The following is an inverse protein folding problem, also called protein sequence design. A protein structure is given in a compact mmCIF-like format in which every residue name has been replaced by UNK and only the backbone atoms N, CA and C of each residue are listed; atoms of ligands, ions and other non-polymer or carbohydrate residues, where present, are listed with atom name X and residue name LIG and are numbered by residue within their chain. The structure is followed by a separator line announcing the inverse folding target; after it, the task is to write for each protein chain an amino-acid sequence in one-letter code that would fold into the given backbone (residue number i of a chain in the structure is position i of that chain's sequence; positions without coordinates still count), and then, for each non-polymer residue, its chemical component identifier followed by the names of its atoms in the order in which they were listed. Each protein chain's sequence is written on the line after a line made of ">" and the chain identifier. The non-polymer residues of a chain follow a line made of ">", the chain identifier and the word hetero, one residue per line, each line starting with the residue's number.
data_IF_528506080955
#
_entry.id   IF_528506080955
#
_cell.length_a   1.000
_cell.length_b   1.000
_cell.length_c   1.000
_cell.angle_alpha   90.00
_cell.angle_beta   90.00
_cell.angle_gamma   90.00
#
_symmetry.space_group_name_H-M   'P 1'
#
loop_
_entity.id
_entity.type
_entity.pdbx_description
1 polymer ?
#
# COMPACT_ATOMS: atom_id res chain seq x y z
N UNK A 1 -46.14 -4.06 1.94
CA UNK A 1 -45.85 -2.38 2.12
C UNK A 1 -44.95 -2.57 0.65
N UNK A 2 -46.17 -1.91 -0.19
CA UNK A 2 -45.99 -1.93 -1.42
C UNK A 2 -44.25 -1.55 -1.94
N UNK A 3 -44.00 -2.20 -2.87
CA UNK A 3 -42.42 -1.82 -3.72
C UNK A 3 -42.54 -0.45 -4.18
N UNK A 4 -42.00 0.76 -3.14
CA UNK A 4 -41.60 1.39 -3.58
C UNK A 4 -40.25 1.34 -4.12
N UNK A 5 -39.89 1.88 -5.57
CA UNK A 5 -38.52 1.79 -5.41
C UNK A 5 -37.51 1.59 -5.22
N UNK A 6 -36.48 0.71 -4.97
CA UNK A 6 -35.34 0.21 -4.39
C UNK A 6 -34.37 0.76 -5.22
N UNK A 7 -33.57 1.77 -4.58
CA UNK A 7 -32.67 3.18 -5.05
C UNK A 7 -31.70 1.82 -6.21
N UNK A 8 -31.64 2.25 -7.24
CA UNK A 8 -31.16 1.65 -8.44
C UNK A 8 -29.60 2.02 -8.23
N UNK A 9 -29.19 3.04 -8.24
CA UNK A 9 -27.83 3.41 -8.06
C UNK A 9 -27.27 3.59 -6.41
N UNK A 10 -26.44 3.81 -6.46
CA UNK A 10 -25.16 3.68 -5.14
C UNK A 10 -25.54 5.30 -4.89
N UNK A 11 -25.59 5.97 -5.60
CA UNK A 11 -25.92 7.89 -5.04
C UNK A 11 -27.30 8.17 -4.23
N UNK A 12 -28.34 6.90 -5.23
CA UNK A 12 -29.55 6.94 -4.69
C UNK A 12 -30.02 6.18 -3.32
N UNK A 13 -28.97 4.92 -3.16
CA UNK A 13 -29.02 4.11 -1.85
C UNK A 13 -28.67 5.25 -0.34
N UNK A 14 -27.25 5.86 -1.01
CA UNK A 14 -26.75 6.72 0.11
C UNK A 14 -27.23 8.11 0.29
N UNK A 15 -28.10 8.72 -0.87
CA UNK A 15 -29.35 9.82 -0.25
C UNK A 15 -30.33 9.24 0.44
N UNK A 16 -31.10 8.28 -0.04
CA UNK A 16 -32.44 7.42 1.00
C UNK A 16 -31.53 7.26 2.40
N UNK A 17 -30.63 6.64 2.36
CA UNK A 17 -29.73 6.57 3.52
C UNK A 17 -29.46 7.50 4.21
N UNK A 18 -28.71 8.66 4.32
CA UNK A 18 -29.05 10.26 4.89
C UNK A 18 -30.05 10.44 4.94
N UNK A 19 -31.55 10.66 4.45
CA UNK A 19 -32.87 10.81 4.52
C UNK A 19 -32.95 10.25 5.87
N UNK A 20 -32.92 8.73 5.79
CA UNK A 20 -33.21 8.25 6.45
C UNK A 20 -32.72 8.08 8.16
N UNK A 21 -31.09 8.09 8.43
CA UNK A 21 -30.66 9.03 9.50
C UNK A 21 -30.78 9.79 10.21
N UNK A 22 -31.28 11.56 8.75
CA UNK A 22 -32.04 12.53 9.50
C UNK A 22 -32.76 12.47 9.92
N UNK A 23 -34.18 11.67 9.70
CA UNK A 23 -34.92 10.78 10.36
C UNK A 23 -35.20 10.54 11.79
N UNK A 24 -34.37 9.55 12.03
CA UNK A 24 -34.06 8.58 13.39
C UNK A 24 -32.97 9.79 13.97
N UNK A 25 -32.04 10.82 14.15
CA UNK A 25 -31.41 11.17 14.70
C UNK A 25 -31.57 12.59 15.13
N UNK A 26 -32.53 13.47 14.10
CA UNK A 26 -32.75 15.04 13.96
C UNK A 26 -31.23 15.39 13.73
N UNK A 27 -29.89 15.02 13.65
CA UNK A 27 -28.50 15.44 13.18
C UNK A 27 -28.34 15.30 11.64
N UNK A 28 -28.01 16.68 11.28
CA UNK A 28 -27.58 16.58 9.75
C UNK A 28 -26.32 15.51 9.50
N UNK A 29 -26.88 14.33 9.07
CA UNK A 29 -25.28 13.54 9.16
C UNK A 29 -24.55 14.26 8.29
N UNK A 30 -23.41 14.25 8.94
CA UNK A 30 -22.23 14.40 7.80
C UNK A 30 -21.84 13.16 6.82
N UNK A 31 -21.62 13.09 5.54
CA UNK A 31 -21.35 12.21 4.44
C UNK A 31 -20.25 11.19 4.57
N UNK A 32 -19.31 11.89 5.71
CA UNK A 32 -18.43 10.94 6.46
C UNK A 32 -18.87 9.89 6.63
N UNK A 33 -20.04 9.83 7.78
CA UNK A 33 -20.19 8.79 8.60
C UNK A 33 -21.16 7.96 7.82
N UNK A 34 -22.25 8.50 6.80
CA UNK A 34 -22.82 7.18 5.68
C UNK A 34 -21.60 6.64 5.13
N UNK A 35 -20.29 7.26 4.49
CA UNK A 35 -19.42 6.31 3.55
C UNK A 35 -19.13 5.51 4.71
N UNK A 36 -18.82 5.59 5.70
CA UNK A 36 -18.22 5.00 7.23
C UNK A 36 -19.21 3.79 7.04
N UNK A 37 -20.42 3.96 7.15
CA UNK A 37 -21.51 2.67 7.15
C UNK A 37 -21.58 1.53 6.27
N UNK A 38 -21.90 2.18 5.20
CA UNK A 38 -21.71 1.48 3.51
C UNK A 38 -20.41 0.68 3.17
N UNK A 39 -19.23 1.70 4.25
CA UNK A 39 -18.17 0.93 4.20
C UNK A 39 -18.00 -0.69 4.80
N UNK A 40 -18.81 -0.34 6.18
CA UNK A 40 -19.05 -1.20 6.94
C UNK A 40 -19.61 -2.39 7.00
N UNK A 41 -20.96 -1.76 6.11
CA UNK A 41 -22.21 -2.71 5.44
C UNK A 41 -21.34 -3.76 4.44
N UNK A 42 -20.80 -2.95 3.20
CA UNK A 42 -19.96 -4.30 2.03
C UNK A 42 -19.21 -4.96 2.84
N UNK A 43 -18.23 -4.58 3.55
CA UNK A 43 -17.18 -5.22 4.74
C UNK A 43 -18.04 -6.71 5.36
N UNK A 44 -18.94 -6.30 5.90
CA UNK A 44 -19.78 -7.37 6.65
C UNK A 44 -20.72 -8.30 5.74
N UNK A 45 -20.87 -7.67 4.53
CA UNK A 45 -21.39 -8.78 3.29
C UNK A 45 -20.46 -9.46 3.10
N UNK A 46 -18.87 -9.08 2.73
CA UNK A 46 -17.89 -10.03 2.44
C UNK A 46 -17.49 -11.00 3.68
N UNK A 47 -18.00 -10.89 5.23
CA UNK A 47 -17.74 -11.62 5.95
C UNK A 47 -18.58 -13.02 6.21
N UNK A 48 -19.45 -12.54 5.76
CA UNK A 48 -20.70 -13.67 5.26
C UNK A 48 -20.76 -15.22 4.64
N UNK A 49 -19.17 -14.82 3.81
CA UNK A 49 -18.70 -16.07 3.40
C UNK A 49 -19.72 -16.79 2.22
N UNK A 50 -20.77 -15.29 1.17
CA UNK A 50 -21.24 -16.03 0.55
C UNK A 50 -20.79 -16.19 -0.68
N UNK A 51 -20.92 -17.66 -1.29
CA UNK A 51 -19.97 -18.26 -2.38
C UNK A 51 -20.14 -17.01 -3.92
N UNK A 52 -20.97 -16.06 -4.34
CA UNK A 52 -20.88 -15.14 -5.12
C UNK A 52 -20.48 -13.83 -4.65
N UNK A 53 -20.05 -13.37 -2.71
CA UNK A 53 -19.51 -12.79 -2.68
C UNK A 53 -18.00 -13.10 -2.04
N UNK A 54 -17.56 -13.96 -2.13
CA UNK A 54 -16.38 -13.99 -1.76
C UNK A 54 -15.15 -13.19 -2.76
N UNK A 55 -14.15 -12.86 -2.10
CA UNK A 55 -13.11 -11.94 -2.54
C UNK A 55 -12.55 -13.30 -3.38
N UNK A 56 -12.59 -13.12 -4.83
CA UNK A 56 -11.52 -14.00 -5.84
C UNK A 56 -10.30 -13.69 -5.54
N UNK A 57 -9.70 -12.67 -5.37
CA UNK A 57 -8.87 -11.65 -5.40
C UNK A 57 -8.81 -10.70 -4.51
N UNK A 58 -7.65 -10.07 -3.58
CA UNK A 58 -7.26 -8.89 -3.28
C UNK A 58 -5.77 -8.50 -3.56
N UNK A 59 -6.10 -7.04 -3.60
CA UNK A 59 -4.82 -6.76 -4.09
C UNK A 59 -4.16 -6.27 -3.28
N UNK A 60 -2.99 -6.70 -2.47
CA UNK A 60 -2.52 -5.98 -1.06
C UNK A 60 -1.75 -4.77 -1.30
N UNK A 61 -1.38 -3.90 -1.04
CA UNK A 61 -0.46 -2.61 -1.35
C UNK A 61 -0.02 -2.18 -0.20
N UNK A 62 0.97 -2.73 0.03
CA UNK A 62 1.81 -2.39 0.87
C UNK A 62 2.08 -0.82 1.57
N UNK A 63 2.86 -0.15 2.18
CA UNK A 63 3.09 1.25 2.22
C UNK A 63 4.46 1.16 1.76
N UNK A 64 5.30 1.97 0.81
CA UNK A 64 6.39 2.14 0.53
C UNK A 64 7.56 2.17 2.04
N UNK A 65 8.50 1.03 1.74
CA UNK A 65 9.65 1.13 2.93
C UNK A 65 10.73 1.79 2.48
N UNK A 66 10.77 3.12 3.83
CA UNK A 66 12.13 3.91 3.82
C UNK A 66 12.54 4.10 5.09
N UNK A 67 12.64 2.90 5.97
CA UNK A 67 13.40 3.02 6.93
C UNK A 67 14.85 2.86 7.06
N UNK A 68 16.16 3.10 7.91
CA UNK A 68 17.16 2.93 7.82
C UNK A 68 17.98 4.06 6.50
N UNK A 69 19.15 3.93 6.20
CA UNK A 69 19.94 5.03 5.26
C UNK A 69 20.12 3.70 4.20
N UNK A 70 20.57 4.68 3.02
CA UNK A 70 21.61 3.13 1.90
C UNK A 70 23.11 3.82 1.99
N UNK A 71 23.83 3.22 1.63
CA UNK A 71 25.28 3.26 0.92
C UNK A 71 25.36 2.52 -0.50
N UNK A 72 26.29 3.20 -1.30
CA UNK A 72 26.80 2.85 -2.45
C UNK A 72 27.74 3.78 -3.03
N UNK A 73 28.97 2.94 -3.15
CA UNK A 73 30.09 3.36 -3.89
C UNK A 73 30.87 3.80 -5.26
N UNK A 74 30.34 4.16 -6.33
CA UNK A 74 30.65 4.26 -7.57
C UNK A 74 31.45 3.66 -8.28
N UNK A 75 33.16 3.71 -7.32
CA UNK A 75 34.14 3.14 -7.62
C UNK A 75 34.51 1.90 -7.22
N UNK A 76 33.65 1.03 -6.42
CA UNK A 76 33.76 -0.12 -5.60
C UNK A 76 32.64 -1.33 -6.16
N UNK A 77 31.26 -0.61 -6.36
CA UNK A 77 30.09 -1.26 -7.08
C UNK A 77 28.97 -0.20 -7.61
N UNK A 78 28.37 -0.71 -8.83
CA UNK A 78 27.50 0.18 -9.27
C UNK A 78 25.94 -0.12 -8.56
N UNK A 79 26.48 -1.69 -8.30
CA UNK A 79 24.55 -2.60 -8.27
C UNK A 79 25.22 -2.93 -6.63
N UNK A 80 25.65 -3.00 -5.69
CA UNK A 80 25.69 -3.05 -4.41
C UNK A 80 25.29 -2.37 -3.36
N UNK A 81 23.91 -2.32 -2.88
CA UNK A 81 23.61 -1.34 -1.89
C UNK A 81 23.24 -1.68 -0.28
N UNK A 82 23.89 -0.89 0.16
CA UNK A 82 24.46 -1.58 1.51
C UNK A 82 23.63 -0.54 2.73
N UNK A 83 23.04 -0.56 3.46
CA UNK A 83 22.02 -0.62 4.27
C UNK A 83 22.45 -0.09 5.82
N UNK A 84 22.12 0.95 6.19
CA UNK A 84 22.26 0.59 7.78
C UNK A 84 20.54 0.92 8.59
N UNK A 85 20.32 -0.06 9.82
CA UNK A 85 19.29 0.75 10.32
C UNK A 85 18.00 -0.30 9.03
N UNK A 86 18.14 -0.74 8.49
CA UNK A 86 17.53 -1.38 7.08
C UNK A 86 16.72 -2.62 7.67
N UNK A 87 15.32 -2.88 7.35
CA UNK A 87 15.17 -3.83 7.96
C UNK A 87 14.47 -5.22 6.77
N UNK A 88 15.39 -5.14 5.30
CA UNK A 88 14.84 -5.25 3.94
C UNK A 88 14.47 -7.00 4.22
N UNK A 89 15.21 -7.89 4.90
CA UNK A 89 14.54 -9.28 4.94
C UNK A 89 14.15 -9.79 6.29
N UNK A 90 12.92 -8.82 6.87
CA UNK A 90 12.52 -9.18 8.05
C UNK A 90 11.08 -8.80 7.41
N UNK A 91 10.12 -9.59 8.05
CA UNK A 91 8.90 -9.91 7.38
C UNK A 91 8.11 -8.81 7.77
N UNK A 92 6.87 -8.01 7.28
CA UNK A 92 6.18 -7.04 7.55
C UNK A 92 4.84 -7.57 8.43
N UNK A 93 3.92 -6.53 8.22
CA UNK A 93 2.70 -6.45 9.27
C UNK A 93 2.30 -7.88 8.26
N UNK A 94 2.06 -8.21 6.95
CA UNK A 94 1.34 -8.96 5.94
C UNK A 94 2.40 -10.20 5.64
N UNK A 95 3.45 -10.10 6.93
CA UNK A 95 4.58 -11.44 6.66
C UNK A 95 4.82 -11.75 5.61
N UNK A 96 4.74 -10.76 4.73
CA UNK A 96 6.56 -10.40 3.52
C UNK A 96 7.17 -9.32 3.82
N UNK A 97 8.87 -9.76 3.23
CA UNK A 97 9.89 -8.97 3.33
C UNK A 97 9.52 -7.92 3.04
N UNK A 98 10.13 -7.12 3.50
CA UNK A 98 9.98 -5.32 3.21
C UNK A 98 10.95 -4.73 1.88
N UNK A 99 11.98 -6.31 1.48
CA UNK A 99 12.04 -6.01 0.34
C UNK A 99 11.90 -7.42 -0.18
N UNK A 100 11.86 -7.36 -1.70
CA UNK A 100 11.42 -8.21 -2.33
C UNK A 100 12.42 -8.40 -3.54
N UNK A 101 12.52 -9.62 -4.21
CA UNK A 101 13.24 -9.56 -5.70
C UNK A 101 12.18 -9.65 -6.44
N UNK A 102 12.95 -8.57 -7.47
CA UNK A 102 12.34 -8.39 -8.38
C UNK A 102 11.02 -6.95 -8.15
N UNK A 103 11.09 -6.28 -7.25
CA UNK A 103 10.55 -5.10 -6.37
C UNK A 103 11.69 -4.50 -7.04
N UNK A 104 10.07 -2.77 -7.09
CA UNK A 104 11.39 -1.61 -7.77
C UNK A 104 11.80 -0.38 -6.45
N UNK A 105 13.02 0.06 -6.61
CA UNK A 105 13.39 0.71 -5.76
C UNK A 105 14.33 1.79 -6.34
N UNK A 106 13.67 3.53 -5.38
CA UNK A 106 14.03 4.61 -6.23
C UNK A 106 15.27 4.93 -4.70
N UNK A 107 16.64 5.28 -5.25
CA UNK A 107 17.77 5.52 -4.71
C UNK A 107 17.81 7.44 -4.36
N UNK A 108 17.78 8.06 -3.00
CA UNK A 108 17.61 9.46 -3.16
C UNK A 108 18.98 10.27 -4.52
N UNK A 109 18.64 10.99 -4.85
CA UNK A 109 19.37 12.18 -5.84
C UNK A 109 19.04 11.70 -7.21
N UNK A 110 18.26 10.27 -7.25
CA UNK A 110 17.58 9.77 -8.79
C UNK A 110 16.67 9.39 -8.87
N UNK A 111 15.47 9.92 -9.64
CA UNK A 111 14.69 9.76 -10.32
C UNK A 111 13.97 8.40 -11.14
N UNK A 112 15.15 7.65 -11.36
CA UNK A 112 15.38 6.68 -12.14
C UNK A 112 14.99 5.27 -10.91
N UNK A 113 13.87 3.97 -11.50
CA UNK A 113 13.65 2.95 -10.58
C UNK A 113 14.66 1.94 -10.79
N UNK A 114 14.83 1.22 -9.68
CA UNK A 114 16.02 -0.31 -10.27
C UNK A 114 15.42 -1.09 -9.38
N UNK A 115 15.58 -2.31 -10.48
CA UNK A 115 15.09 -3.58 -9.85
C UNK A 115 15.62 -4.44 -8.75
N UNK A 116 15.28 -4.50 -8.05
CA UNK A 116 16.11 -5.41 -6.68
C UNK A 116 16.63 -7.14 -7.20
N UNK A 117 17.34 -7.23 -7.39
CA UNK A 117 18.19 -8.85 -7.99
C UNK A 117 18.49 -9.51 -6.70
N UNK A 118 18.74 -9.07 -5.97
CA UNK A 118 18.76 -9.73 -4.74
C UNK A 118 18.69 -9.15 -3.33
N UNK A 119 17.78 -9.72 -2.19
CA UNK A 119 18.35 -9.65 -1.35
C UNK A 119 18.90 -10.25 -0.09
N UNK A 120 20.38 -10.03 0.12
CA UNK A 120 21.41 -11.12 0.84
C UNK A 120 21.22 -11.17 2.23
N UNK A 121 20.72 -9.43 2.91
CA UNK A 121 20.35 -9.58 4.64
C UNK A 121 19.38 -8.19 4.42
N UNK A 122 19.24 -8.23 6.26
CA UNK A 122 18.43 -6.95 6.37
C UNK A 122 19.43 -5.64 5.93
N UNK A 123 20.77 -5.56 5.64
CA UNK A 123 21.38 -4.89 4.89
C UNK A 123 22.41 -4.66 3.97
N UNK A 124 21.37 -5.86 2.93
CA UNK A 124 22.37 -5.91 1.61
C UNK A 124 21.62 -6.23 0.74
N UNK A 125 21.42 -5.16 -0.11
CA UNK A 125 20.61 -5.63 -1.66
C UNK A 125 21.62 -5.72 -2.78
N UNK A 126 21.39 -5.87 -3.86
CA UNK A 126 22.07 -6.09 -5.64
C UNK A 126 21.09 -6.19 -6.37
N UNK A 127 21.14 -4.67 -7.11
CA UNK A 127 20.32 -4.37 -7.98
C UNK A 127 20.26 -4.74 -9.60
N UNK A 128 19.79 -4.94 -10.21
CA UNK A 128 19.70 -5.28 -11.55
C UNK A 128 20.27 -4.94 -12.21
N UNK A 129 19.82 -3.07 -12.09
CA UNK A 129 21.21 -2.04 -13.69
C UNK A 129 22.09 -1.63 -12.26
N UNK A 130 22.81 -1.25 -13.08
CA UNK A 130 23.87 0.03 -12.60
C UNK A 130 22.73 1.51 -11.92
N UNK A 131 23.55 1.83 -10.91
CA UNK A 131 23.07 2.97 -10.46
C UNK A 131 23.58 3.98 -11.37
N UNK A 132 23.20 4.79 -11.59
CA UNK A 132 23.22 5.80 -12.75
C UNK A 132 23.67 7.51 -12.13
N UNK A 133 23.76 7.36 -11.03
CA UNK A 133 23.64 8.79 -10.17
C UNK A 133 25.43 9.23 -10.35
N UNK A 134 25.58 10.46 -9.82
CA UNK A 134 26.50 10.99 -10.21
C UNK A 134 27.84 11.11 -9.19
N UNK A 135 27.30 10.97 -8.01
CA UNK A 135 27.87 10.87 -6.78
C UNK A 135 27.80 9.30 -5.97
N UNK A 136 28.64 9.32 -5.25
CA UNK A 136 28.43 8.18 -3.90
C UNK A 136 27.05 8.46 -3.02
N UNK A 137 26.37 7.52 -2.63
CA UNK A 137 25.57 7.45 -1.99
C UNK A 137 26.22 6.98 -0.25
N UNK A 138 25.80 7.30 0.65
CA UNK A 138 26.51 7.83 1.93
C UNK A 138 25.49 8.26 2.96
N UNK A 139 24.57 6.83 3.44
CA UNK A 139 23.77 7.42 4.80
C UNK A 139 22.18 7.86 3.78
N UNK A 140 21.83 8.11 2.85
CA UNK A 140 21.19 8.74 1.94
C UNK A 140 19.67 7.53 2.11
N UNK A 141 18.73 8.26 2.17
CA UNK A 141 17.54 8.17 1.83
C UNK A 141 17.17 7.44 0.68
N UNK A 142 16.25 6.40 0.79
CA UNK A 142 15.55 5.68 -0.19
C UNK A 142 14.00 5.08 -0.21
N UNK A 143 13.60 4.56 -1.61
CA UNK A 143 11.99 3.97 -0.80
C UNK A 143 12.00 2.79 -1.62
N UNK A 144 11.41 1.52 -1.43
CA UNK A 144 11.54 0.59 -1.43
C UNK A 144 9.75 -0.34 -1.91
#
# INVERSE_FOLDING_TARGET
>A
MAAGDAPSTLTELRTDFLEKLKEVTGVSAVNTIVNRFLNQANQDFHQERWWWAERRAVIITDNPYTTGTIALTLATSLTAVTGTDTLWNTANNFGRNNAIVGHKMILAGSNDTYLINAVGSDTSITLDSSYTGTSDLSGDDYTV
#
